data_IF_935525254024
#
_entry.id   IF_935525254024
#
_cell.length_a   1.000
_cell.length_b   1.000
_cell.length_c   1.000
_cell.angle_alpha   90.00
_cell.angle_beta   90.00
_cell.angle_gamma   90.00
#
_symmetry.space_group_name_H-M   'P 1'
#
loop_
_entity.id
_entity.type
_entity.pdbx_description
1 polymer ?
#
# COMPACT_ATOMS: atom_id res chain seq x y z
N UNK A 1 -7.94 -8.79 15.92
CA UNK A 1 -8.93 -8.94 15.00
C UNK A 1 -8.33 -9.21 13.72
N UNK A 2 -8.68 -9.89 13.11
CA UNK A 2 -8.55 -10.16 11.35
C UNK A 2 -8.39 -8.78 10.85
N UNK A 3 -9.25 -8.48 10.93
CA UNK A 3 -9.71 -6.77 10.64
C UNK A 3 -8.24 -5.60 10.68
N UNK A 4 -7.50 -5.85 11.14
CA UNK A 4 -6.29 -4.55 11.49
C UNK A 4 -5.18 -5.28 10.92
N UNK A 5 -5.33 -6.42 10.26
CA UNK A 5 -3.76 -6.69 9.60
C UNK A 5 -3.91 -6.35 8.77
N UNK A 6 -4.75 -5.66 7.98
CA UNK A 6 -4.77 -4.98 6.59
C UNK A 6 -4.32 -3.64 6.85
N UNK A 7 -4.16 -3.22 7.78
CA UNK A 7 -3.71 -1.77 8.40
C UNK A 7 -2.48 -1.88 9.16
N UNK A 8 -1.91 -2.76 8.99
CA UNK A 8 -0.52 -3.38 10.38
C UNK A 8 0.56 -3.35 9.61
N UNK A 9 1.69 -3.01 9.32
CA UNK A 9 3.16 -4.09 8.73
C UNK A 9 3.20 -5.34 9.34
N UNK A 10 3.71 -6.24 8.66
CA UNK A 10 3.32 -7.39 8.68
C UNK A 10 4.84 -7.58 9.36
N UNK A 11 4.98 -8.74 10.41
CA UNK A 11 6.36 -8.80 11.34
C UNK A 11 7.20 -9.32 10.39
N UNK A 12 7.15 -10.03 9.18
CA UNK A 12 8.66 -9.69 8.62
C UNK A 12 8.97 -8.93 7.24
N UNK A 13 8.19 -7.76 7.30
CA UNK A 13 7.95 -6.77 6.58
C UNK A 13 9.29 -5.72 6.43
N UNK A 14 9.82 -5.93 7.42
CA UNK A 14 10.76 -4.96 7.53
C UNK A 14 10.72 -3.57 8.17
N UNK A 15 9.58 -3.48 8.54
CA UNK A 15 9.13 -2.50 8.93
C UNK A 15 9.71 -1.69 10.48
N UNK A 16 9.99 -0.51 10.53
CA UNK A 16 11.08 0.06 11.37
C UNK A 16 10.23 1.40 11.72
N UNK A 17 9.66 1.60 13.43
CA UNK A 17 9.35 2.50 13.53
C UNK A 17 10.34 3.70 13.49
N UNK A 18 9.33 4.86 13.10
CA UNK A 18 9.76 6.05 12.80
C UNK A 18 10.79 5.96 11.44
N UNK A 19 10.66 4.96 10.61
CA UNK A 19 11.61 5.38 9.63
C UNK A 19 10.74 5.86 8.39
N UNK A 20 11.69 6.74 7.61
CA UNK A 20 11.07 7.60 6.54
C UNK A 20 10.90 7.00 5.02
N UNK A 21 9.83 6.80 5.11
CA UNK A 21 9.91 5.82 3.93
C UNK A 21 9.35 6.52 2.45
N UNK A 22 9.41 7.90 2.21
CA UNK A 22 9.10 9.05 1.44
C UNK A 22 10.16 8.47 0.54
N UNK A 23 9.47 8.50 -1.23
CA UNK A 23 10.31 8.48 -2.44
C UNK A 23 10.80 7.05 -2.12
N UNK A 24 10.78 6.12 -1.55
CA UNK A 24 10.92 4.57 -2.07
C UNK A 24 10.44 4.50 -2.87
N UNK A 25 10.62 3.37 -4.04
CA UNK A 25 10.21 2.95 -5.07
C UNK A 25 8.92 1.74 -4.33
N UNK A 26 7.86 2.16 -5.14
CA UNK A 26 6.81 0.58 -4.61
C UNK A 26 7.10 -0.22 -5.78
N UNK A 27 7.17 -1.55 -6.03
CA UNK A 27 7.10 -2.33 -6.72
C UNK A 27 5.60 -3.55 -6.02
N UNK A 28 4.64 -3.81 -7.18
CA UNK A 28 3.91 -5.18 -6.81
C UNK A 28 4.46 -6.24 -7.32
N UNK A 29 4.14 -7.10 -7.30
CA UNK A 29 4.46 -8.69 -7.46
C UNK A 29 5.08 -8.77 -9.16
N UNK A 30 4.43 -7.98 -10.15
CA UNK A 30 4.74 -8.00 -11.42
C UNK A 30 5.48 -6.84 -12.23
N UNK A 31 5.72 -5.71 -11.45
CA UNK A 31 6.94 -4.24 -11.59
C UNK A 31 6.28 -3.01 -10.70
N UNK A 32 6.89 -2.12 -11.21
CA UNK A 32 7.41 -1.16 -10.15
C UNK A 32 5.56 -0.45 -10.66
N UNK A 33 5.28 0.35 -9.25
CA UNK A 33 3.72 0.65 -9.65
C UNK A 33 4.09 2.51 -9.04
N UNK A 34 4.95 2.95 -8.63
CA UNK A 34 5.27 3.79 -8.54
C UNK A 34 6.30 4.57 -7.21
N UNK A 35 6.62 5.72 -6.62
CA UNK A 35 6.42 6.11 -4.99
C UNK A 35 6.33 6.47 -4.13
N UNK A 36 6.42 6.44 -2.32
CA UNK A 36 5.93 6.49 -1.47
C UNK A 36 5.87 7.99 -1.56
N UNK A 37 4.59 8.68 -1.36
CA UNK A 37 4.45 10.18 -1.64
C UNK A 37 4.30 10.31 0.10
N UNK A 38 3.54 9.64 0.52
CA UNK A 38 3.49 9.55 2.35
C UNK A 38 3.06 8.48 3.07
N UNK A 39 2.89 8.47 4.35
CA UNK A 39 2.70 7.71 5.26
C UNK A 39 1.76 8.49 5.88
N UNK A 40 0.58 7.51 6.36
CA UNK A 40 -0.49 7.85 7.35
C UNK A 40 -1.29 6.94 7.97
N UNK A 41 -1.57 6.98 9.55
CA UNK A 41 -2.23 6.39 9.94
C UNK A 41 -3.54 6.94 10.10
N UNK A 42 -4.60 7.72 9.47
CA UNK A 42 -5.78 8.01 10.38
C UNK A 42 -6.59 7.31 10.67
N UNK A 43 -6.94 7.19 11.91
CA UNK A 43 -8.18 6.40 12.60
C UNK A 43 -7.06 5.24 12.51
N UNK A 44 -5.61 5.59 13.23
CA UNK A 44 -5.01 3.94 13.05
C UNK A 44 -5.40 3.13 12.14
N UNK A 45 -5.33 3.65 10.69
CA UNK A 45 -5.22 2.89 9.82
C UNK A 45 -4.44 3.13 9.10
N UNK A 46 -2.98 2.34 9.05
CA UNK A 46 -1.78 2.99 8.51
C UNK A 46 -1.95 2.64 6.84
N UNK A 47 -1.56 3.25 6.21
CA UNK A 47 -1.60 3.05 5.05
C UNK A 47 -0.33 3.93 3.79
N UNK A 48 0.24 4.01 2.68
CA UNK A 48 0.84 4.60 2.01
C UNK A 48 0.48 4.82 0.65
N UNK A 49 0.47 6.23 0.56
CA UNK A 49 0.30 7.23 -0.76
C UNK A 49 1.22 7.40 -1.49
N UNK A 50 1.15 5.93 -2.80
CA UNK A 50 1.68 5.81 -3.99
C UNK A 50 1.83 6.98 -4.44
N UNK A 51 2.78 7.50 -5.54
CA UNK A 51 2.15 8.49 -6.84
C UNK A 51 2.69 7.65 -7.97
N UNK A 52 1.68 7.33 -9.25
CA UNK A 52 2.07 6.15 -9.62
C UNK A 52 2.20 7.14 -11.13
N UNK A 53 2.85 8.40 -11.31
CA UNK A 53 2.91 9.01 -12.32
C UNK A 53 1.28 9.11 -12.90
N UNK A 54 2.17 8.72 -14.46
CA UNK A 54 1.01 8.43 -15.56
C UNK A 54 0.31 7.91 -15.79
N UNK A 55 1.02 6.35 -15.52
CA UNK A 55 0.28 5.27 -15.65
C UNK A 55 -1.46 4.70 -15.21
N UNK A 56 -1.71 5.47 -14.20
CA UNK A 56 -2.77 5.03 -13.26
C UNK A 56 -3.48 6.76 -13.53
N UNK A 57 -3.57 7.26 -14.98
CA UNK A 57 -4.31 8.57 -14.81
C UNK A 57 -3.72 9.93 -13.95
N UNK A 58 -2.45 9.62 -13.78
CA UNK A 58 -1.34 10.30 -13.32
C UNK A 58 -2.17 10.67 -11.77
N UNK A 59 -2.54 10.00 -11.15
CA UNK A 59 -3.14 9.51 -10.05
C UNK A 59 -2.46 8.50 -8.92
N UNK A 60 -2.37 9.10 -7.08
CA UNK A 60 -1.86 8.36 -6.60
C UNK A 60 -2.86 7.01 -6.05
N UNK A 61 -2.53 6.32 -5.46
CA UNK A 61 -3.11 5.10 -4.77
C UNK A 61 -2.80 4.69 -3.59
N UNK A 62 -3.94 4.62 -2.65
CA UNK A 62 -3.73 4.54 -1.27
C UNK A 62 -3.68 2.56 -1.28
N UNK A 63 -2.45 2.12 -0.41
CA UNK A 63 -1.94 1.01 -0.37
C UNK A 63 -1.98 0.51 1.09
N UNK A 64 -2.80 -0.04 1.99
CA UNK A 64 -2.77 -0.36 3.20
C UNK A 64 -1.55 -1.11 3.92
N UNK A 65 -1.09 -0.86 5.19
CA UNK A 65 0.56 -1.34 5.64
C UNK A 65 0.44 -2.70 5.17
N UNK A 66 -0.51 -3.07 5.46
CA UNK A 66 -0.64 -4.55 5.60
C UNK A 66 -0.55 -5.63 3.86
N UNK A 67 -0.47 -4.87 2.87
CA UNK A 67 0.00 -5.37 1.82
C UNK A 67 1.45 -5.35 1.30
N UNK A 68 2.20 -4.81 2.12
CA UNK A 68 3.37 -4.45 2.25
C UNK A 68 4.48 -5.83 2.79
N UNK A 69 5.06 -6.56 1.94
CA UNK A 69 5.96 -7.38 2.10
C UNK A 69 7.34 -7.51 2.24
N UNK A 70 8.00 -6.31 1.73
CA UNK A 70 9.03 -6.50 2.35
C UNK A 70 9.84 -4.79 2.09
N UNK A 71 10.28 -4.43 3.26
CA UNK A 71 11.30 -2.98 2.96
C UNK A 71 13.04 -3.24 2.91
N UNK A 72 12.96 -2.58 1.46
CA UNK A 72 14.51 -2.45 1.79
C UNK A 72 14.87 -1.00 1.53
N UNK A 73 15.53 -0.30 2.84
CA UNK A 73 15.76 1.10 2.75
C UNK A 73 17.03 0.94 1.92
N UNK A 74 17.80 0.03 1.89
CA UNK A 74 19.22 0.42 1.18
C UNK A 74 18.85 0.07 -0.28
N UNK A 75 18.28 -0.50 -0.68
CA UNK A 75 17.96 -0.69 -1.99
C UNK A 75 16.62 0.42 -2.60
N UNK A 76 16.25 0.91 -1.88
CA UNK A 76 15.09 2.26 -1.83
C UNK A 76 14.26 1.24 -2.56
N UNK A 77 12.88 0.27 -2.01
CA UNK A 77 12.19 -0.43 -2.42
C UNK A 77 11.24 -0.93 -1.47
N UNK A 78 10.34 -1.06 -1.58
CA UNK A 78 8.88 -1.57 -1.09
C UNK A 78 8.52 -2.23 -2.21
N UNK A 79 8.31 -3.83 -1.39
CA UNK A 79 7.45 -4.86 -2.53
C UNK A 79 5.78 -5.22 -2.07
N UNK A 80 4.99 -5.25 -2.43
CA UNK A 80 3.75 -5.57 -2.27
C UNK A 80 3.00 -7.18 -2.36
N UNK A 81 2.15 -7.38 -2.09
CA UNK A 81 1.77 -8.62 -2.46
C UNK A 81 0.68 -8.41 -3.38
N UNK A 82 0.63 -7.35 -4.53
CA UNK A 82 -0.44 -7.74 -5.36
C UNK A 82 0.28 -6.92 -6.56
N UNK A 83 -0.50 -7.84 -7.68
CA UNK A 83 -0.25 -7.16 -8.73
C UNK A 83 -0.12 -5.25 -9.12
N UNK A 84 0.41 -4.78 -10.08
CA UNK A 84 0.11 -3.90 -10.42
C UNK A 84 -2.02 -3.42 -11.13
N UNK A 85 -2.30 -4.49 -11.70
CA UNK A 85 -3.59 -4.53 -11.87
C UNK A 85 -4.42 -4.47 -10.89
N UNK A 86 -3.95 -4.76 -9.58
CA UNK A 86 -4.30 -4.76 -8.57
C UNK A 86 -5.20 -3.70 -7.88
N UNK A 87 -3.92 -3.08 -7.62
CA UNK A 87 -3.39 -1.65 -7.26
C UNK A 87 -4.24 -0.46 -8.01
N UNK A 88 -4.70 -0.78 -9.45
CA UNK A 88 -4.33 0.02 -10.36
C UNK A 88 -6.60 0.14 -10.03
N UNK A 89 -7.16 -1.24 -10.26
CA UNK A 89 -8.36 -1.68 -9.96
C UNK A 89 -8.65 -1.42 -8.43
N UNK A 90 -8.20 -0.62 -7.61
CA UNK A 90 -8.72 -0.24 -6.20
C UNK A 90 -9.27 0.89 -6.12
N UNK A 91 -10.48 1.21 -5.38
CA UNK A 91 -10.97 2.07 -5.03
C UNK A 91 -9.80 3.53 -4.60
N UNK A 92 -10.54 4.59 -5.41
CA UNK A 92 -9.16 5.79 -5.14
C UNK A 92 -9.84 6.72 -5.17
N UNK A 93 -8.98 7.75 -4.11
CA UNK A 93 -9.60 8.82 -3.90
C UNK A 93 -9.30 9.83 -4.81
N UNK A 94 -10.03 11.37 -4.79
CA UNK A 94 -9.63 12.49 -5.76
C UNK A 94 -9.29 13.16 -5.14
N UNK A 95 -9.59 13.66 -3.60
CA UNK A 95 -8.85 14.69 -2.97
C UNK A 95 -8.06 14.14 -1.49
N UNK A 96 -7.09 14.91 -0.83
CA UNK A 96 -6.61 14.32 0.33
C UNK A 96 -7.49 13.89 1.40
N UNK A 97 -8.84 14.59 1.30
CA UNK A 97 -9.18 14.59 2.43
C UNK A 97 -10.09 13.23 2.74
N UNK A 98 -10.30 13.12 1.39
CA UNK A 98 -10.76 11.78 1.26
C UNK A 98 -9.78 10.30 1.90
N UNK A 99 -8.97 9.97 1.84
CA UNK A 99 -7.85 9.53 2.63
C UNK A 99 -7.94 9.63 4.17
N UNK A 100 -9.00 9.89 4.59
CA UNK A 100 -8.83 10.56 5.80
C UNK A 100 -10.04 9.76 6.89
N UNK A 101 -11.08 9.44 5.11
CA UNK A 101 -12.71 9.32 5.27
C UNK A 101 -12.23 7.98 5.76
N UNK A 102 -13.22 7.80 7.02
CA UNK A 102 -13.11 6.26 7.15
C UNK A 102 -14.11 4.97 6.50
N UNK A 103 -14.91 5.55 5.95
CA UNK A 103 -15.93 4.59 4.67
C UNK A 103 -15.01 4.70 3.69
N UNK A 104 -14.31 5.88 2.88
CA UNK A 104 -13.11 5.32 2.03
C UNK A 104 -12.23 4.75 2.33
N UNK A 105 -11.33 4.28 3.77
CA UNK A 105 -10.58 3.61 3.95
C UNK A 105 -11.27 1.70 4.12
N UNK A 106 -12.49 1.85 5.00
CA UNK A 106 -13.41 0.87 4.62
C UNK A 106 -12.92 -0.05 3.82
N UNK A 107 -13.67 0.72 2.24
CA UNK A 107 -13.68 0.15 1.27
C UNK A 107 -11.84 -0.17 0.39
N UNK A 108 -11.38 1.02 0.73
CA UNK A 108 -10.00 0.21 0.59
C UNK A 108 -9.29 -1.08 1.00
N UNK A 109 -9.38 -1.23 2.28
CA UNK A 109 -9.16 -2.64 3.32
C UNK A 109 -9.87 -3.49 2.44
N UNK A 110 -10.94 -3.89 2.70
CA UNK A 110 -11.95 -4.77 2.07
C UNK A 110 -11.51 -4.93 0.88
N UNK A 111 -11.28 -4.22 -0.66
CA UNK A 111 -10.49 -4.97 -1.51
C UNK A 111 -9.32 -5.43 -1.47
N UNK A 112 -8.45 -4.74 -0.62
CA UNK A 112 -7.22 -5.96 -0.28
C UNK A 112 -7.19 -6.93 0.40
N UNK A 113 -8.40 -6.60 1.38
CA UNK A 113 -8.54 -7.98 2.24
C UNK A 113 -8.60 -9.27 1.08
N UNK A 114 -9.54 -9.16 0.11
CA UNK A 114 -10.19 -9.85 -0.81
C UNK A 114 -9.22 -10.25 -1.55
N UNK A 115 -8.69 -10.14 -2.23
CA UNK A 115 -7.34 -10.42 -2.66
C UNK A 115 -6.82 -11.66 -2.57
N UNK A 116 -6.62 -12.10 -4.08
CA UNK A 116 -5.90 -13.97 -3.21
C UNK A 116 -4.10 -13.41 -2.77
N UNK A 117 -3.79 -14.37 -1.95
CA UNK A 117 -2.54 -14.26 -1.52
C UNK A 117 -1.62 -14.52 -2.40
N UNK A 118 -1.19 -13.72 -3.06
CA UNK A 118 -0.30 -13.73 -4.52
C UNK A 118 1.22 -14.22 -4.20
N UNK A 119 1.73 -13.64 -2.97
CA UNK A 119 3.36 -13.77 -3.00
C UNK A 119 3.74 -14.98 -2.13
N UNK A 120 2.77 -15.84 -1.84
CA UNK A 120 2.85 -16.57 -0.57
C UNK A 120 2.64 -17.61 -1.84
N UNK A 121 2.09 -17.64 -3.32
CA UNK A 121 1.95 -18.57 -4.21
C UNK A 121 3.70 -19.27 -4.31
N UNK A 122 4.60 -18.47 -4.23
CA UNK A 122 5.69 -19.08 -4.93
C UNK A 122 6.60 -20.02 -3.51
N UNK A 123 5.58 -19.98 -2.81
CA UNK A 123 6.09 -21.10 -2.13
C UNK A 123 6.19 -22.44 -2.11
#
# INVERSE_FOLDING_TARGET
>A
MAIDRIWSYAPGSGHVEGQDLTGLTVAATDGTIGHVDREAAPHGLRHLVVDTGVWVFGRSVLVPAGVVTGIDTQGRRITLACTRGDAKAAPRFQTDSETRDREYLTAVGDYYDRLPPRATTSA
#
